data_IF_868499043714
#
_entry.id   IF_868499043714
#
_cell.length_a   1.000
_cell.length_b   1.000
_cell.length_c   1.000
_cell.angle_alpha   90.00
_cell.angle_beta   90.00
_cell.angle_gamma   90.00
#
_symmetry.space_group_name_H-M   'P 1'
#
loop_
_entity.id
_entity.type
_entity.pdbx_description
1 polymer ?
#
# COMPACT_ATOMS: atom_id res chain seq x y z
N UNK A 1 -5.24 -21.82 12.66
CA UNK A 1 -3.73 -22.09 12.45
C UNK A 1 -3.03 -20.42 12.40
N UNK A 2 -2.32 -20.00 12.10
CA UNK A 2 -2.11 -19.12 12.55
C UNK A 2 -1.26 -18.59 10.95
N UNK A 3 -1.15 -16.49 10.89
CA UNK A 3 -0.38 -16.59 10.01
C UNK A 3 1.55 -16.44 9.78
N UNK A 4 1.52 -17.60 9.00
CA UNK A 4 3.01 -17.64 8.94
C UNK A 4 3.77 -16.22 7.89
N UNK A 5 2.60 -16.04 6.97
CA UNK A 5 2.94 -14.81 5.87
C UNK A 5 1.49 -13.62 5.84
N UNK A 6 2.11 -12.82 5.50
CA UNK A 6 0.77 -11.68 6.00
C UNK A 6 1.03 -10.75 4.37
N UNK A 7 -0.20 -10.65 4.04
CA UNK A 7 -0.27 -9.90 1.83
C UNK A 7 -0.46 -8.06 2.88
N UNK A 8 -0.05 -7.30 2.23
CA UNK A 8 -0.33 -6.35 2.30
C UNK A 8 -0.80 -5.56 0.94
N UNK A 9 -1.69 -4.90 1.09
CA UNK A 9 -2.73 -4.53 -0.31
C UNK A 9 -2.16 -3.10 -0.64
N UNK A 10 -1.91 -3.14 -1.99
CA UNK A 10 -1.83 -1.53 -2.22
C UNK A 10 -2.48 -1.08 -3.47
N UNK A 11 -3.73 -0.10 -2.62
CA UNK A 11 -4.19 0.51 -3.81
C UNK A 11 -4.21 2.15 -3.71
N UNK A 12 -4.52 2.54 -4.64
CA UNK A 12 -4.38 4.04 -5.16
C UNK A 12 -6.07 4.81 -4.77
N UNK A 13 -6.31 4.67 -5.45
CA UNK A 13 -7.49 5.24 -6.48
C UNK A 13 -8.82 4.33 -6.62
N UNK A 14 -10.06 4.85 -5.80
CA UNK A 14 -10.94 3.55 -5.70
C UNK A 14 -12.34 4.56 -6.33
N UNK A 15 -12.69 3.62 -7.96
CA UNK A 15 -13.67 5.35 -8.77
C UNK A 15 -13.18 4.71 -10.28
N UNK A 16 -14.09 5.22 -11.13
CA UNK A 16 -13.76 5.10 -12.38
C UNK A 16 -12.57 5.04 -12.94
N UNK A 17 -11.70 4.59 -13.83
CA UNK A 17 -10.76 4.90 -14.18
C UNK A 17 -10.92 6.15 -15.54
N UNK A 18 -10.45 7.19 -15.44
CA UNK A 18 -10.42 7.91 -16.56
C UNK A 18 -10.20 7.70 -18.49
N UNK A 19 -9.03 6.79 -18.22
CA UNK A 19 -7.79 6.17 -19.29
C UNK A 19 -7.56 4.81 -18.93
N UNK A 20 -7.26 4.54 -20.10
CA UNK A 20 -6.52 3.22 -19.75
C UNK A 20 -5.06 3.06 -18.86
N UNK A 21 -4.72 4.06 -19.42
CA UNK A 21 -3.27 4.58 -18.02
C UNK A 21 -3.86 4.52 -16.63
N UNK A 22 -4.81 4.66 -16.11
CA UNK A 22 -5.04 5.05 -14.75
C UNK A 22 -6.22 3.59 -14.51
N UNK A 23 -6.08 3.44 -15.48
CA UNK A 23 -6.63 1.80 -14.63
C UNK A 23 -5.29 0.87 -13.92
N UNK A 24 -3.80 1.10 -14.51
CA UNK A 24 -3.18 0.35 -13.30
C UNK A 24 -3.19 1.14 -11.57
N UNK A 25 -3.81 2.62 -11.50
CA UNK A 25 -3.70 3.15 -10.10
C UNK A 25 -5.34 3.36 -9.74
N UNK A 26 -6.44 2.57 -10.37
CA UNK A 26 -7.59 3.31 -10.16
C UNK A 26 -8.55 2.19 -10.49
N UNK A 27 -8.85 1.92 -9.38
CA UNK A 27 -10.08 0.58 -9.71
C UNK A 27 -11.68 0.90 -9.59
N UNK A 28 -12.62 0.46 -10.50
CA UNK A 28 -13.82 0.59 -10.41
C UNK A 28 -14.35 -0.05 -8.84
N UNK A 29 -15.31 1.17 -8.22
CA UNK A 29 -15.93 0.76 -7.14
C UNK A 29 -16.66 -0.46 -6.91
N UNK A 30 -17.86 -1.30 -7.85
CA UNK A 30 -17.94 -2.34 -8.10
C UNK A 30 -17.21 -3.54 -7.95
N UNK A 31 -16.27 -3.30 -8.28
CA UNK A 31 -14.96 -4.33 -8.64
C UNK A 31 -14.19 -3.89 -7.09
N UNK A 32 -13.77 -2.94 -6.10
CA UNK A 32 -13.45 -3.38 -5.14
C UNK A 32 -14.25 -3.58 -4.17
N UNK A 33 -15.78 -3.20 -4.22
CA UNK A 33 -16.35 -4.10 -3.45
C UNK A 33 -16.78 -5.57 -3.77
N UNK A 34 -16.35 -5.95 -4.46
CA UNK A 34 -15.58 -6.98 -5.14
C UNK A 34 -15.03 -8.20 -4.64
N UNK A 35 -13.69 -7.17 -4.76
CA UNK A 35 -12.75 -7.90 -4.12
C UNK A 35 -12.54 -8.09 -2.33
N UNK A 36 -13.13 -7.09 -1.47
CA UNK A 36 -13.31 -6.91 0.11
C UNK A 36 -14.24 -8.26 0.05
N UNK A 37 -15.44 -8.66 -0.56
CA UNK A 37 -16.14 -9.58 -0.38
C UNK A 37 -15.22 -10.66 -0.43
N UNK A 38 -14.62 -11.03 -2.03
CA UNK A 38 -13.99 -12.47 -2.26
C UNK A 38 -13.03 -12.84 -1.28
N UNK A 39 -12.13 -11.53 -0.73
CA UNK A 39 -11.31 -11.66 0.59
C UNK A 39 -12.46 -12.08 1.65
N UNK A 40 -13.45 -11.83 2.36
CA UNK A 40 -14.10 -11.91 3.37
C UNK A 40 -14.46 -13.16 3.19
N UNK A 41 -14.78 -13.82 2.04
CA UNK A 41 -15.28 -15.36 2.15
C UNK A 41 -13.97 -16.32 1.91
N UNK A 42 -12.85 -15.78 1.32
CA UNK A 42 -11.86 -16.38 1.37
C UNK A 42 -10.92 -16.46 2.76
N UNK A 43 -12.02 -15.95 3.66
CA UNK A 43 -11.55 -16.37 5.23
C UNK A 43 -10.37 -15.38 5.79
N UNK A 44 -10.22 -14.02 4.74
CA UNK A 44 -9.05 -12.83 4.91
C UNK A 44 -9.74 -11.88 5.64
N UNK A 45 -9.05 -11.46 6.85
CA UNK A 45 -9.53 -10.39 7.99
C UNK A 45 -8.52 -9.39 7.89
N UNK A 46 -8.88 -8.33 7.59
CA UNK A 46 -8.20 -6.85 7.64
C UNK A 46 -7.77 -6.68 9.17
N UNK A 47 -6.01 -6.02 9.17
CA UNK A 47 -5.37 -5.78 10.46
C UNK A 47 -5.13 -4.54 10.72
N UNK A 48 -4.91 -3.64 11.47
CA UNK A 48 -4.40 -2.39 11.40
C UNK A 48 -2.54 -2.68 11.00
N UNK A 49 -2.32 -1.36 10.79
CA UNK A 49 -0.93 -1.17 10.35
C UNK A 49 0.12 -1.35 11.66
N UNK A 50 -0.29 -0.88 12.91
CA UNK A 50 0.48 -1.50 14.12
C UNK A 50 0.46 -2.73 14.47
N UNK A 51 -0.88 -3.68 13.85
CA UNK A 51 -1.16 -5.13 14.22
C UNK A 51 0.13 -5.57 13.61
N UNK A 52 0.27 -5.25 12.42
CA UNK A 52 1.34 -5.54 11.81
C UNK A 52 2.56 -5.54 12.11
N UNK A 53 3.21 -4.07 12.30
CA UNK A 53 4.28 -3.72 12.90
C UNK A 53 4.71 -3.90 13.84
N UNK A 54 4.20 -4.59 14.95
CA UNK A 54 3.84 -5.07 16.11
C UNK A 54 4.57 -6.67 16.51
N UNK A 55 3.90 -7.25 14.92
CA UNK A 55 3.83 -8.71 14.48
C UNK A 55 5.57 -8.29 13.82
N UNK A 56 5.54 -8.18 13.02
CA UNK A 56 7.30 -8.22 12.98
C UNK A 56 8.00 -7.50 13.79
N UNK A 57 8.01 -6.99 14.92
CA UNK A 57 8.95 -6.45 15.90
C UNK A 57 8.15 -8.09 17.03
N UNK A 58 7.90 -8.91 16.82
CA UNK A 58 7.82 -10.08 17.99
C UNK A 58 6.82 -10.37 18.65
N UNK A 59 5.57 -9.26 18.94
CA UNK A 59 4.39 -9.50 19.19
C UNK A 59 3.80 -10.96 18.52
N UNK A 60 2.38 -11.12 19.47
CA UNK A 60 1.72 -12.51 19.36
C UNK A 60 1.74 -13.01 17.90
N UNK A 61 1.24 -14.23 17.90
CA UNK A 61 1.08 -14.77 16.69
C UNK A 61 -0.34 -14.03 15.80
N UNK A 62 -0.14 -14.03 14.26
CA UNK A 62 -1.03 -13.17 13.91
C UNK A 62 -2.62 -14.49 13.45
N UNK A 63 -4.09 -14.14 13.16
CA UNK A 63 -4.92 -15.01 13.07
C UNK A 63 -4.14 -15.67 11.90
N UNK A 64 -4.68 -16.59 11.02
CA UNK A 64 -4.80 -17.34 9.87
C UNK A 64 -5.52 -16.00 8.88
N UNK A 65 -5.00 -16.04 7.79
CA UNK A 65 -6.18 -14.97 6.73
C UNK A 65 -5.95 -13.13 7.12
N UNK A 66 -4.79 -13.09 8.04
CA UNK A 66 -4.73 -11.47 7.89
C UNK A 66 -3.87 -11.15 7.18
N UNK A 67 -4.07 -9.68 6.70
CA UNK A 67 -3.93 -8.96 5.65
C UNK A 67 -4.19 -7.55 6.12
N UNK A 68 -3.00 -6.55 5.01
CA UNK A 68 -3.21 -5.33 5.89
C UNK A 68 -3.45 -4.31 4.33
N UNK A 69 -4.54 -3.56 4.29
CA UNK A 69 -5.54 -2.82 3.86
C UNK A 69 -4.54 -1.37 3.75
N UNK A 70 -3.81 -1.10 2.71
CA UNK A 70 -3.24 0.51 2.12
C UNK A 70 -3.90 0.95 1.03
N UNK A 71 -3.86 2.22 0.88
CA UNK A 71 -4.25 3.42 0.03
C UNK A 71 -2.94 4.54 0.12
N UNK A 72 -2.26 4.52 -1.19
CA UNK A 72 -1.74 5.31 -1.07
C UNK A 72 -2.08 6.69 -2.06
N UNK A 73 -1.36 8.37 -1.66
CA UNK A 73 -1.18 9.14 -2.40
C UNK A 73 -2.64 10.19 -1.71
N UNK A 74 -3.31 8.88 -0.72
CA UNK A 74 -4.47 10.05 -0.18
C UNK A 74 -5.50 10.93 -1.30
N UNK A 75 -5.94 10.07 -2.25
CA UNK A 75 -6.94 10.56 -2.99
C UNK A 75 -8.08 10.49 -2.25
N UNK A 76 -9.30 12.12 -2.44
CA UNK A 76 -10.64 12.00 -2.06
C UNK A 76 -11.57 10.69 -2.41
N UNK A 77 -11.24 9.76 -3.76
CA UNK A 77 -12.00 8.73 -4.08
C UNK A 77 -12.03 7.73 -2.98
N UNK A 78 -11.22 7.47 -2.26
CA UNK A 78 -11.08 6.36 -1.19
C UNK A 78 -12.16 7.21 -0.13
N UNK A 79 -12.13 8.44 0.18
CA UNK A 79 -13.51 8.63 0.95
C UNK A 79 -15.03 8.27 0.46
N UNK A 80 -15.06 8.64 -0.77
CA UNK A 80 -16.36 9.06 -1.74
C UNK A 80 -16.86 6.92 -1.62
N UNK A 81 -15.84 6.25 -1.81
CA UNK A 81 -15.92 5.00 -2.64
C UNK A 81 -15.86 3.95 -1.82
N UNK A 82 -14.43 4.00 -0.80
CA UNK A 82 -13.82 2.85 -0.71
C UNK A 82 -14.35 2.46 1.39
N UNK A 83 -14.36 3.97 1.63
CA UNK A 83 -15.13 3.79 3.14
C UNK A 83 -16.26 3.37 3.03
N UNK A 84 -17.56 3.89 2.67
CA UNK A 84 -18.67 2.85 2.98
C UNK A 84 -18.73 1.49 2.97
N UNK A 85 -18.03 1.04 2.08
CA UNK A 85 -17.45 -0.41 1.98
C UNK A 85 -17.12 -1.42 3.54
N UNK A 86 -16.24 -0.48 3.14
CA UNK A 86 -15.11 -0.89 4.69
C UNK A 86 -15.93 -0.60 6.01
N UNK A 87 -16.30 0.34 6.06
CA UNK A 87 -17.13 0.54 7.07
C UNK A 87 -18.31 -0.46 7.42
N UNK A 88 -18.94 -1.04 6.48
CA UNK A 88 -19.82 -2.37 6.40
C UNK A 88 -18.75 -3.86 6.94
N UNK A 89 -17.56 -3.85 6.15
CA UNK A 89 -17.08 -4.95 7.19
C UNK A 89 -16.17 -4.89 8.05
N UNK A 90 -16.43 -3.23 8.96
CA UNK A 90 -15.72 -3.17 10.41
C UNK A 90 -14.06 -3.28 9.79
N UNK A 91 -13.61 -3.03 8.75
CA UNK A 91 -12.28 -3.21 8.58
C UNK A 91 -11.60 -2.15 8.64
N UNK A 92 -9.91 -2.35 9.57
CA UNK A 92 -9.37 -1.18 9.24
C UNK A 92 -8.93 -1.06 7.57
N UNK A 93 -8.15 0.26 7.79
CA UNK A 93 -7.47 0.42 6.82
C UNK A 93 -6.37 1.76 6.42
N UNK A 94 -5.44 1.54 6.27
CA UNK A 94 -4.46 2.39 6.35
C UNK A 94 -4.21 3.32 4.90
N UNK A 95 -3.82 5.16 5.05
CA UNK A 95 -3.89 5.94 3.89
C UNK A 95 -2.64 6.39 4.08
N UNK A 96 -1.71 6.61 3.04
CA UNK A 96 -0.61 7.18 3.31
C UNK A 96 -0.25 8.28 2.86
N UNK A 97 -0.24 9.62 3.09
CA UNK A 97 -0.96 10.81 2.59
C UNK A 97 0.34 11.89 2.40
N UNK A 98 0.39 12.58 0.92
CA UNK A 98 1.45 13.87 0.58
C UNK A 98 1.23 14.99 1.26
N UNK A 99 1.85 15.41 1.93
CA UNK A 99 1.80 16.20 3.45
C UNK A 99 1.66 17.49 2.94
N UNK A 100 2.31 18.27 1.95
CA UNK A 100 1.93 19.29 1.00
C UNK A 100 0.38 19.54 0.05
N UNK A 101 0.37 18.58 -0.27
CA UNK A 101 -0.71 18.28 -1.29
C UNK A 101 -1.87 17.99 -0.72
N UNK A 102 -2.44 17.96 0.41
CA UNK A 102 -3.43 17.83 1.33
C UNK A 102 -4.44 19.04 0.67
N UNK A 103 -5.47 18.59 0.51
CA UNK A 103 -6.53 19.68 0.12
C UNK A 103 -6.19 19.72 -1.90
N UNK A 104 -5.39 19.70 -2.35
CA UNK A 104 -4.84 19.96 -3.49
C UNK A 104 -5.11 18.63 -4.46
N UNK A 105 -4.24 18.77 -5.64
CA UNK A 105 -4.86 17.45 -6.58
C UNK A 105 -3.51 16.69 -6.92
N UNK A 106 -3.42 15.93 -7.36
CA UNK A 106 -1.86 14.67 -7.57
C UNK A 106 -1.11 15.34 -9.15
N UNK A 107 -0.80 16.15 -8.21
CA UNK A 107 -0.12 16.78 -9.57
C UNK A 107 1.79 16.67 -9.98
N UNK A 108 1.83 15.70 -9.24
CA UNK A 108 2.96 14.46 -9.52
C UNK A 108 3.14 13.42 -10.97
N UNK A 109 1.82 13.17 -10.70
CA UNK A 109 1.31 12.61 -12.57
C UNK A 109 1.19 13.50 -13.90
N UNK A 110 1.51 14.61 -13.84
CA UNK A 110 1.51 15.74 -15.00
C UNK A 110 2.44 15.05 -16.15
N UNK A 111 3.33 14.00 -15.95
CA UNK A 111 4.38 14.10 -16.84
C UNK A 111 4.37 13.14 -17.10
N UNK A 112 3.38 12.12 -16.28
CA UNK A 112 2.83 10.58 -16.82
C UNK A 112 1.94 10.21 -17.18
N UNK A 113 0.88 11.02 -16.55
CA UNK A 113 -0.31 10.76 -17.46
C UNK A 113 -0.98 11.17 -18.53
N UNK A 114 -1.03 10.52 -19.78
CA UNK A 114 -1.28 11.02 -21.37
C UNK A 114 -2.25 11.93 -20.90
N UNK A 115 -3.38 12.07 -20.66
CA UNK A 115 -4.73 12.75 -20.63
C UNK A 115 -3.75 14.30 -20.07
N UNK A 116 -3.29 14.35 -18.86
CA UNK A 116 -3.16 15.50 -17.84
C UNK A 116 -4.59 15.54 -17.30
N UNK A 117 -5.12 14.37 -17.15
CA UNK A 117 -6.10 14.69 -16.18
C UNK A 117 -5.49 14.26 -14.24
N UNK A 118 -6.33 15.45 -13.09
CA UNK A 118 -5.68 15.75 -11.92
C UNK A 118 -6.72 15.23 -10.77
N UNK A 119 -6.88 14.34 -10.10
CA UNK A 119 -7.42 13.97 -9.04
C UNK A 119 -7.41 14.69 -7.85
N UNK A 120 -8.07 14.91 -7.36
CA UNK A 120 -8.48 15.86 -5.97
C UNK A 120 -8.14 14.69 -4.61
N UNK A 121 -7.45 15.64 -4.07
CA UNK A 121 -7.02 14.68 -2.89
C UNK A 121 -7.50 14.83 -1.51
N UNK A 122 -7.32 14.41 -0.48
CA UNK A 122 -8.18 14.70 0.94
C UNK A 122 -7.77 16.04 1.61
N UNK A 123 -8.56 16.76 2.41
CA UNK A 123 -8.38 18.16 2.86
C UNK A 123 -8.06 17.31 4.36
N UNK A 124 -7.79 18.31 4.34
CA UNK A 124 -7.59 18.01 6.16
C UNK A 124 -8.94 18.12 7.07
N UNK A 125 -9.70 18.41 6.92
CA UNK A 125 -11.15 18.04 7.12
C UNK A 125 -11.66 16.57 7.18
N UNK A 126 -11.55 16.19 5.71
CA UNK A 126 -12.16 14.97 5.16
C UNK A 126 -10.96 13.63 6.06
N UNK A 127 -10.07 14.53 6.40
CA UNK A 127 -8.89 13.29 7.21
C UNK A 127 -9.52 13.07 8.55
N UNK A 128 -9.90 14.34 9.15
CA UNK A 128 -10.08 13.95 10.43
C UNK A 128 -11.40 13.06 10.79
N UNK A 129 -12.51 13.29 9.63
CA UNK A 129 -13.69 12.86 9.77
C UNK A 129 -13.20 11.14 9.72
N UNK A 130 -12.63 10.63 8.87
CA UNK A 130 -12.07 9.65 8.61
C UNK A 130 -11.22 8.99 9.55
N UNK A 131 -10.57 9.46 10.15
CA UNK A 131 -9.78 9.12 11.43
C UNK A 131 -10.84 8.77 12.73
N UNK A 132 -11.65 9.69 12.23
CA UNK A 132 -12.66 9.21 13.57
C UNK A 132 -13.51 7.82 13.33
N UNK A 133 -13.13 7.42 12.19
CA UNK A 133 -14.19 6.45 11.51
C UNK A 133 -12.89 5.44 11.08
N UNK A 134 -12.19 5.44 11.92
CA UNK A 134 -11.27 4.09 11.80
C UNK A 134 -10.21 3.61 10.98
N UNK A 135 -9.62 5.00 10.34
CA UNK A 135 -9.21 4.94 8.99
C UNK A 135 -7.50 5.61 9.69
N UNK A 136 -6.30 4.93 9.54
CA UNK A 136 -5.01 4.94 10.03
C UNK A 136 -4.45 5.91 8.68
N UNK A 137 -3.70 7.03 9.15
CA UNK A 137 -3.25 8.03 8.26
C UNK A 137 -1.50 8.10 8.66
N UNK A 138 -0.80 7.86 7.53
CA UNK A 138 0.88 8.37 7.70
C UNK A 138 1.05 8.91 6.35
N UNK A 139 2.76 9.14 6.49
CA UNK A 139 3.60 9.58 5.45
C UNK A 139 3.64 9.04 3.87
N UNK A 140 3.30 9.93 3.19
CA UNK A 140 3.88 9.19 1.66
C UNK A 140 5.06 10.28 0.90
N UNK A 141 5.69 11.45 2.20
CA UNK A 141 6.65 12.14 2.10
C UNK A 141 6.23 13.32 1.51
N UNK A 142 6.78 15.08 1.37
CA UNK A 142 6.22 16.14 1.48
C UNK A 142 5.52 16.26 0.35
N UNK A 143 5.85 15.89 -1.00
CA UNK A 143 5.82 16.26 -2.17
C UNK A 143 5.79 15.16 -3.46
N UNK A 144 5.62 13.91 -2.95
CA UNK A 144 5.96 12.64 -3.64
C UNK A 144 7.14 12.53 -4.54
N UNK A 145 8.18 13.03 -4.03
CA UNK A 145 9.40 12.92 -4.81
C UNK A 145 10.09 11.74 -5.01
N UNK A 146 10.89 11.62 -6.09
CA UNK A 146 11.68 9.94 -6.24
C UNK A 146 12.88 10.09 -5.03
N UNK A 147 12.48 9.91 -4.02
CA UNK A 147 13.58 9.85 -2.54
C UNK A 147 15.61 9.45 -3.47
N UNK A 148 15.34 8.67 -3.82
CA UNK A 148 17.31 8.25 -4.32
C UNK A 148 17.49 9.42 -5.24
N UNK A 149 16.86 10.26 -6.01
CA UNK A 149 17.45 11.43 -6.76
C UNK A 149 17.86 12.66 -6.16
N UNK A 150 17.03 12.59 -4.61
CA UNK A 150 17.32 14.13 -3.97
C UNK A 150 18.59 13.99 -3.46
N UNK A 151 19.45 15.18 -2.98
CA UNK A 151 20.49 15.52 -1.85
C UNK A 151 20.06 15.33 -0.27
N UNK A 152 20.87 15.07 0.13
CA UNK A 152 20.67 15.04 1.51
C UNK A 152 19.38 15.74 2.19
N UNK A 153 19.79 17.46 2.03
CA UNK A 153 19.31 18.17 2.76
C UNK A 153 17.74 18.31 2.03
N UNK A 154 17.47 17.61 1.23
CA UNK A 154 16.41 17.56 0.31
C UNK A 154 15.58 16.31 0.45
N UNK A 155 16.39 15.20 0.94
CA UNK A 155 15.74 13.83 1.41
C UNK A 155 15.40 13.60 2.53
N UNK A 156 16.22 14.69 3.47
CA UNK A 156 15.84 14.97 4.73
C UNK A 156 14.58 16.11 5.05
N UNK A 157 14.23 16.90 4.40
CA UNK A 157 13.18 17.52 4.38
C UNK A 157 11.92 16.83 4.13
N UNK A 158 12.12 16.01 2.81
CA UNK A 158 10.86 15.06 2.59
C UNK A 158 10.62 14.52 3.53
N UNK A 159 10.88 13.61 4.76
CA UNK A 159 10.81 12.82 5.52
C UNK A 159 10.09 13.19 6.75
N UNK A 160 11.42 14.29 7.03
CA UNK A 160 11.35 14.89 8.66
C UNK A 160 10.01 15.76 8.50
N UNK A 161 9.75 16.98 7.34
CA UNK A 161 8.64 17.87 7.64
C UNK A 161 7.68 17.32 7.27
N UNK A 162 7.67 15.88 6.26
CA UNK A 162 6.45 15.81 6.05
C UNK A 162 5.82 14.32 7.32
N UNK A 163 6.63 14.17 8.78
CA UNK A 163 6.10 13.51 9.51
C UNK A 163 5.52 14.50 10.56
N UNK A 164 6.10 16.26 10.39
CA UNK A 164 6.11 16.94 11.36
C UNK A 164 4.40 17.56 10.91
N UNK A 165 4.11 18.01 9.57
CA UNK A 165 3.67 18.82 9.38
C UNK A 165 1.76 16.85 9.26
N UNK A 166 2.32 16.34 9.41
CA UNK A 166 1.30 15.04 9.51
C UNK A 166 1.33 15.08 11.18
N UNK A 167 1.81 15.04 12.01
CA UNK A 167 1.45 15.48 13.49
C UNK A 167 1.08 16.14 13.99
N UNK A 168 0.79 17.27 13.28
CA UNK A 168 0.45 18.87 13.10
C UNK A 168 -1.18 18.27 13.18
N UNK A 169 -1.27 17.31 12.07
CA UNK A 169 -2.66 17.46 11.47
C UNK A 169 -3.70 16.53 12.25
N UNK A 170 -2.75 15.86 12.50
CA UNK A 170 -3.45 14.35 13.03
C UNK A 170 -3.68 14.19 14.45
N UNK A 171 -3.02 15.02 15.47
CA UNK A 171 -2.68 15.39 16.53
C UNK A 171 -1.75 14.29 17.17
N UNK A 172 -1.46 13.16 16.38
CA UNK A 172 -0.70 11.83 17.03
C UNK A 172 0.58 11.78 16.16
N UNK A 173 1.39 10.93 16.83
CA UNK A 173 2.36 10.97 15.86
C UNK A 173 2.40 9.70 14.57
N UNK A 174 3.07 10.34 13.86
CA UNK A 174 2.95 9.48 12.38
C UNK A 174 4.42 8.72 12.05
N UNK A 175 4.01 7.21 12.29
CA UNK A 175 5.39 6.17 12.74
C UNK A 175 5.48 5.77 11.38
N UNK A 176 4.87 5.58 10.53
CA UNK A 176 5.11 5.05 9.34
C UNK A 176 5.10 5.69 8.02
N UNK A 177 5.74 5.14 7.29
CA UNK A 177 6.37 5.86 5.55
C UNK A 177 5.78 4.84 4.82
N UNK A 178 5.15 5.43 3.78
CA UNK A 178 5.31 4.97 1.93
C UNK A 178 6.22 5.14 1.12
N UNK A 179 7.04 4.88 0.31
CA UNK A 179 8.36 5.35 -0.63
C UNK A 179 7.34 5.56 -1.22
N UNK A 180 7.42 6.81 -2.01
CA UNK A 180 7.03 7.41 -3.45
C UNK A 180 7.56 5.84 -4.69
N UNK A 181 6.31 5.75 -5.35
CA UNK A 181 7.26 4.59 -6.60
C UNK A 181 7.29 3.57 -5.98
N UNK A 182 7.75 3.52 -4.58
CA UNK A 182 8.41 2.35 -3.89
C UNK A 182 9.56 2.41 -3.73
N UNK A 183 10.22 3.48 -4.11
CA UNK A 183 12.24 3.59 -4.30
C UNK A 183 12.59 3.63 -2.74
N UNK A 184 13.95 2.82 -2.52
CA UNK A 184 14.06 2.70 -1.44
C UNK A 184 15.82 2.28 -1.97
N UNK A 185 16.94 2.83 -1.39
CA UNK A 185 18.59 2.43 -0.77
C UNK A 185 18.59 2.62 0.42
N UNK A 186 19.65 2.20 0.68
CA UNK A 186 20.12 2.60 2.12
C UNK A 186 20.41 3.52 2.65
N UNK A 187 20.54 4.84 1.86
CA UNK A 187 20.74 5.81 2.23
C UNK A 187 19.58 6.78 2.45
N UNK A 188 18.42 6.39 1.01
CA UNK A 188 16.83 6.55 1.90
C UNK A 188 16.30 5.77 2.99
N UNK A 189 16.72 4.44 2.96
CA UNK A 189 16.62 4.04 4.53
C UNK A 189 17.19 4.94 5.80
N UNK A 190 18.13 4.84 5.78
CA UNK A 190 18.86 5.68 6.83
C UNK A 190 17.86 6.67 7.15
N UNK A 191 17.82 7.74 6.12
CA UNK A 191 17.33 9.08 6.29
C UNK A 191 15.82 8.58 7.16
N UNK A 192 15.13 7.66 6.65
CA UNK A 192 13.88 7.44 7.29
C UNK A 192 13.64 7.02 8.19
N UNK A 193 14.65 6.30 9.07
CA UNK A 193 14.89 6.10 10.36
C UNK A 193 15.15 6.74 10.89
N UNK A 194 15.68 8.29 10.80
CA UNK A 194 16.48 9.59 11.41
C UNK A 194 15.34 10.42 11.55
N UNK A 195 14.68 9.84 10.80
CA UNK A 195 13.19 11.03 10.99
C UNK A 195 12.35 10.76 11.69
N UNK A 196 12.72 9.59 12.52
CA UNK A 196 12.12 8.59 13.20
C UNK A 196 10.67 8.02 12.67
N UNK A 197 10.85 7.48 12.22
CA UNK A 197 9.99 6.66 11.37
C UNK A 197 9.90 5.01 11.89
N UNK A 198 8.64 4.23 12.55
CA UNK A 198 9.40 3.06 13.08
C UNK A 198 9.49 2.19 12.16
N UNK A 199 8.61 1.83 10.63
CA UNK A 199 8.63 1.14 9.56
C UNK A 199 8.58 1.83 8.25
N UNK A 200 8.52 1.12 6.92
CA UNK A 200 8.30 1.75 5.86
C UNK A 200 8.10 0.74 4.41
N UNK A 201 7.04 1.15 4.09
CA UNK A 201 6.66 0.10 2.75
C UNK A 201 7.18 0.59 1.16
N UNK A 202 7.15 -0.60 0.78
CA UNK A 202 7.97 -0.42 -0.54
C UNK A 202 7.23 -0.87 -1.49
N UNK A 203 7.53 -1.13 -3.05
CA UNK A 203 6.54 -1.84 -3.98
C UNK A 203 6.92 -3.18 -4.32
N UNK A 204 8.69 -3.80 -3.40
CA UNK A 204 8.25 -5.31 -4.17
C UNK A 204 7.25 -5.98 -4.14
N UNK A 205 7.02 -6.79 -4.49
CA UNK A 205 6.21 -7.81 -4.70
C UNK A 205 6.59 -9.15 -3.21
N UNK A 206 5.47 -9.42 -2.53
CA UNK A 206 5.95 -10.79 -2.29
C UNK A 206 5.13 -10.93 -0.59
N UNK A 207 5.73 -11.74 0.33
CA UNK A 207 4.91 -11.97 1.52
C UNK A 207 5.84 -11.28 2.70
N UNK A 208 5.41 -10.76 3.06
CA UNK A 208 5.98 -10.14 5.02
C UNK A 208 5.99 -11.38 5.77
N UNK A 209 7.37 -10.92 6.33
CA UNK A 209 7.66 -12.41 7.59
C UNK A 209 8.10 -11.97 8.78
N UNK A 210 8.34 -12.25 10.06
CA UNK A 210 8.92 -11.32 10.87
C UNK A 210 10.30 -11.61 10.52
N UNK A 211 10.80 -12.20 9.53
CA UNK A 211 12.47 -11.52 9.17
C UNK A 211 13.01 -10.75 8.16
N UNK A 212 11.71 -9.76 7.33
CA UNK A 212 11.88 -8.72 7.01
C UNK A 212 12.38 -7.66 7.45
N UNK A 213 13.16 -6.61 6.54
CA UNK A 213 13.16 -5.67 7.09
C UNK A 213 11.82 -4.59 6.88
N UNK A 214 11.30 -4.43 8.40
CA UNK A 214 10.70 -3.58 8.24
C UNK A 214 10.93 -2.03 7.74
N UNK A 215 11.37 -2.24 7.51
CA UNK A 215 11.65 -0.37 6.32
C UNK A 215 11.83 -0.58 4.89
N UNK A 216 11.68 -2.37 4.71
CA UNK A 216 11.38 -2.75 3.12
C UNK A 216 10.16 -3.39 3.26
N UNK A 217 8.98 -3.23 3.92
CA UNK A 217 7.75 -3.98 3.90
C UNK A 217 7.34 -4.05 2.61
N UNK A 218 6.86 -5.58 2.13
CA UNK A 218 6.89 -5.94 0.26
C UNK A 218 4.98 -5.58 0.39
N UNK A 219 4.99 -4.92 -0.86
CA UNK A 219 3.57 -5.01 -0.88
C UNK A 219 2.96 -5.35 -2.41
N UNK A 220 1.82 -5.67 -2.62
CA UNK A 220 0.63 -6.30 -3.52
C UNK A 220 0.19 -5.20 -3.77
N UNK A 221 0.99 -4.62 -5.48
CA UNK A 221 -0.20 -3.75 -6.38
C UNK A 221 -1.47 -4.32 -6.23
N UNK A 222 -2.48 -3.64 -6.84
CA UNK A 222 -3.79 -4.00 -7.15
C UNK A 222 -4.23 -3.31 -8.25
N UNK A 223 -4.33 -3.75 -9.14
CA UNK A 223 -4.83 -2.64 -10.57
C UNK A 223 -5.99 -3.08 -10.64
N UNK A 224 -6.27 -2.09 -11.47
CA UNK A 224 -7.97 -1.67 -12.15
C UNK A 224 -9.00 -3.28 -12.65
N UNK A 225 -7.71 -3.71 -13.32
CA UNK A 225 -8.03 -4.79 -13.91
C UNK A 225 -8.22 -6.19 -13.35
N UNK A 226 -7.30 -5.91 -12.49
CA UNK A 226 -7.59 -7.50 -11.32
C UNK A 226 -9.26 -7.80 -11.10
N UNK A 227 -9.57 -8.86 -11.04
CA UNK A 227 -10.62 -9.39 -10.97
C UNK A 227 -10.36 -10.01 -9.67
N UNK A 228 -12.02 -10.34 -8.54
CA UNK A 228 -11.61 -10.72 -7.37
C UNK A 228 -10.77 -12.11 -7.63
N UNK A 229 -10.97 -12.94 -8.44
CA UNK A 229 -9.99 -14.62 -8.91
C UNK A 229 -8.67 -14.13 -9.24
N UNK A 230 -8.05 -12.57 -9.62
CA UNK A 230 -6.66 -12.74 -9.65
C UNK A 230 -6.04 -12.04 -8.69
N UNK A 231 -6.82 -10.93 -7.69
CA UNK A 231 -6.46 -10.81 -6.30
C UNK A 231 -5.85 -12.00 -5.64
N UNK A 232 -6.95 -13.15 -5.39
CA UNK A 232 -6.89 -14.17 -4.39
C UNK A 232 -5.95 -14.69 -4.85
N UNK A 233 -5.16 -14.83 -6.18
CA UNK A 233 -4.25 -15.53 -7.00
C UNK A 233 -2.41 -14.44 -6.83
N UNK A 234 -2.96 -13.49 -6.47
CA UNK A 234 -1.64 -12.89 -6.03
C UNK A 234 -1.33 -12.58 -4.77
N UNK A 235 -2.27 -12.44 -4.47
CA UNK A 235 -2.33 -12.91 -2.34
C UNK A 235 -1.66 -14.49 -2.49
N UNK A 236 -2.00 -15.13 -2.91
CA UNK A 236 -1.69 -16.64 -2.62
C UNK A 236 0.09 -17.00 -3.94
N UNK A 237 0.08 -15.95 -4.66
CA UNK A 237 1.61 -16.26 -5.28
C UNK A 237 2.40 -15.59 -4.68
N UNK A 238 2.37 -14.48 -4.12
CA UNK A 238 3.24 -12.70 -3.81
C UNK A 238 3.75 -12.45 -4.63
N UNK A 239 3.01 -12.37 -5.44
CA UNK A 239 3.22 -11.39 -6.79
C UNK A 239 1.90 -10.61 -7.77
N UNK A 240 3.12 -9.39 -8.24
CA UNK A 240 1.77 -8.58 -9.18
C UNK A 240 1.21 -9.35 -9.86
N UNK A 241 1.58 -10.67 -10.58
CA UNK A 241 0.96 -11.17 -11.58
C UNK A 241 0.15 -12.67 -11.56
N UNK A 242 -1.23 -11.66 -11.38
CA UNK A 242 -2.30 -12.29 -11.03
C UNK A 242 -3.19 -13.42 -11.70
N UNK A 243 -2.50 -13.66 -13.19
CA UNK A 243 -2.87 -14.00 -14.47
C UNK A 243 -2.95 -15.63 -14.29
N UNK A 244 -3.61 -16.58 -15.26
CA UNK A 244 -3.83 -18.19 -14.65
C UNK A 244 -2.33 -18.67 -15.67
N UNK A 245 -1.72 -17.83 -16.56
CA UNK A 245 -0.53 -18.32 -17.37
C UNK A 245 0.67 -18.12 -16.59
N UNK A 246 0.84 -17.13 -15.80
CA UNK A 246 1.68 -16.81 -14.59
C UNK A 246 1.48 -17.82 -13.43
N UNK A 247 0.66 -18.36 -13.06
CA UNK A 247 0.40 -19.30 -12.00
C UNK A 247 0.40 -21.12 -12.88
N UNK A 248 0.65 -20.98 -13.83
CA UNK A 248 0.73 -22.21 -14.53
C UNK A 248 2.06 -22.20 -14.68
N UNK A 249 2.72 -21.41 -15.24
CA UNK A 249 4.75 -21.43 -15.60
C UNK A 249 5.13 -21.58 -14.29
N UNK A 250 4.72 -21.04 -12.80
CA UNK A 250 5.14 -20.59 -11.72
C UNK A 250 5.21 -22.31 -11.01
N UNK A 251 4.49 -22.96 -11.31
CA UNK A 251 3.82 -24.24 -10.70
C UNK A 251 4.69 -25.14 -11.43
N UNK A 252 4.70 -24.98 -13.22
CA UNK A 252 5.71 -25.76 -13.81
C UNK A 252 7.20 -25.19 -13.97
N UNK A 253 7.69 -23.63 -13.22
CA UNK A 253 9.06 -24.22 -13.04
C UNK A 253 9.49 -24.87 -11.64
N UNK A 254 8.15 -24.94 -10.60
CA UNK A 254 9.01 -25.18 -9.52
C UNK A 254 8.68 -27.25 -9.72
N UNK A 255 8.28 -27.02 -10.61
CA UNK A 255 8.17 -28.83 -10.62
C UNK A 255 9.98 -29.41 -11.30
N UNK A 256 10.14 -29.03 -12.49
CA UNK A 256 11.31 -28.43 -12.97
C UNK A 256 12.69 -28.74 -11.99
N UNK A 257 12.45 -27.46 -11.07
CA UNK A 257 13.20 -27.30 -9.96
C UNK A 257 13.72 -28.45 -8.96
N UNK A 258 12.53 -28.88 -9.05
CA UNK A 258 12.37 -30.31 -8.35
C UNK A 258 13.31 -31.47 -8.83
N UNK A 259 13.10 -31.79 -10.13
CA UNK A 259 14.35 -32.79 -10.82
C UNK A 259 15.56 -32.68 -10.54
N UNK A 260 16.28 -33.35 -10.06
CA UNK A 260 17.45 -33.44 -10.41
C UNK A 260 18.16 -33.76 -11.58
N UNK A 261 18.42 -32.94 -12.62
CA UNK A 261 19.43 -33.32 -13.76
C UNK A 261 18.99 -32.21 -14.43
N UNK A 262 18.64 -31.10 -14.26
CA UNK A 262 19.51 -30.15 -15.71
C UNK A 262 19.45 -29.02 -14.61
N UNK A 263 21.39 -29.27 -14.53
CA UNK A 263 22.32 -27.83 -14.31
C UNK A 263 23.37 -28.00 -15.09
N UNK A 264 23.28 -27.35 -16.42
CA UNK A 264 24.71 -27.29 -16.85
C UNK A 264 24.73 -25.73 -17.41
#
# INVERSE_FOLDING_TARGET
MNANRVPVLMYHRVGEPGSDWETRFAIPTCRFAAHMHALKQAGYQAISIDTLVEWLEGAPKLPAGAFLLTFDDGYRDVREHALPILERMNWPYTVFLVSKLIGGQDGWTLESNPSGGLHPLLNADEIRDMQQRGGSFHSHTRNHARLPSLHDAELTDQLASSRQDLRELLGRDVDYLAYPFGQVDDRVEAAAKAAGYRAAFSTQPGFNRTDVNRFRIRRLEVYGTDSPAMLLRKIHLGCNDGTLTYMIRYYFQRLVGYLPGFSR
#
